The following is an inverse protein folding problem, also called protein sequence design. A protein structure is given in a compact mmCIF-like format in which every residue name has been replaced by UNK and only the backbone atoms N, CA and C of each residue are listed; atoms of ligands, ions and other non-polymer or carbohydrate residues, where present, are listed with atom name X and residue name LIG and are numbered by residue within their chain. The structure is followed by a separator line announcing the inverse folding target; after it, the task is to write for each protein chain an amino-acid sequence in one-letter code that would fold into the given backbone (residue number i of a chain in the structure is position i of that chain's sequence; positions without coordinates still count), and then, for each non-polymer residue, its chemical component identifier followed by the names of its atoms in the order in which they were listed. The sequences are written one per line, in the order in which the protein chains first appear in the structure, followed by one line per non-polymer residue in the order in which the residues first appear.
data_IF_024507831425
#
_entry.id   IF_024507831425
#
_cell.length_a   1.000
_cell.length_b   1.000
_cell.length_c   1.000
_cell.angle_alpha   90.00
_cell.angle_beta   90.00
_cell.angle_gamma   90.00
#
_symmetry.space_group_name_H-M   'P 1'
#
loop_
_entity.id
_entity.type
_entity.pdbx_description
1 polymer ?
#
# COMPACT_ATOMS: atom_id res chain seq x y z
N UNK A 1 14.66 -5.48 -0.63
CA UNK A 1 13.95 -4.25 -1.13
C UNK A 1 13.95 -3.32 0.37
N UNK A 2 14.30 -1.78 0.38
CA UNK A 2 14.50 -0.74 0.92
C UNK A 2 12.82 -0.40 1.44
N UNK A 3 12.82 -0.64 3.20
CA UNK A 3 11.61 -0.31 3.56
C UNK A 3 11.17 1.23 3.88
N UNK A 4 10.49 1.65 3.25
CA UNK A 4 10.04 3.21 3.19
C UNK A 4 8.67 3.09 4.24
N UNK A 5 9.01 3.95 5.38
CA UNK A 5 7.84 4.70 6.17
C UNK A 5 7.49 6.40 6.07
N UNK A 6 6.16 6.17 6.06
CA UNK A 6 5.62 7.80 6.50
C UNK A 6 4.93 7.45 7.56
N UNK A 7 5.20 8.88 8.45
CA UNK A 7 4.77 9.14 9.53
C UNK A 7 4.36 10.64 9.36
N UNK A 8 2.80 10.63 9.04
CA UNK A 8 2.06 11.58 9.50
C UNK A 8 1.62 12.33 10.79
N UNK A 9 1.99 14.08 11.19
CA UNK A 9 2.24 14.19 12.02
C UNK A 9 1.41 15.92 11.86
N UNK A 10 0.51 15.71 12.99
CA UNK A 10 -0.38 17.10 12.88
C UNK A 10 0.42 18.41 13.32
N UNK A 11 0.55 19.62 12.87
CA UNK A 11 1.35 21.02 13.64
C UNK A 11 0.05 21.56 13.96
N UNK A 12 0.88 22.35 14.90
CA UNK A 12 0.34 22.87 15.94
C UNK A 12 0.53 24.75 15.52
N UNK A 13 -0.16 25.23 14.85
CA UNK A 13 0.46 26.45 14.02
C UNK A 13 -0.20 27.83 14.42
N UNK A 14 0.50 28.82 14.45
CA UNK A 14 0.10 30.38 15.58
C UNK A 14 -0.67 30.62 14.11
N UNK A 15 -1.69 31.67 14.35
CA UNK A 15 -2.04 32.72 13.20
C UNK A 15 -1.23 33.02 12.14
N UNK A 16 0.12 33.75 13.31
CA UNK A 16 1.07 34.56 12.17
C UNK A 16 2.31 33.22 10.94
N UNK A 17 2.09 31.97 12.02
CA UNK A 17 2.55 30.68 11.21
C UNK A 17 1.81 29.96 10.08
N UNK A 18 0.23 30.35 10.54
CA UNK A 18 -0.51 29.75 9.58
C UNK A 18 -0.41 30.85 8.26
N UNK A 19 -0.83 32.05 8.47
CA UNK A 19 -0.67 33.34 7.05
C UNK A 19 0.71 32.51 6.29
N UNK A 20 2.09 32.70 7.19
CA UNK A 20 3.21 32.71 6.60
C UNK A 20 3.06 31.15 5.67
N UNK A 21 2.54 30.25 6.46
CA UNK A 21 2.56 29.00 5.15
C UNK A 21 1.26 29.02 4.31
N UNK A 22 -0.01 29.52 4.01
CA UNK A 22 -0.95 29.84 3.39
C UNK A 22 -0.05 30.80 1.92
N UNK A 23 0.01 31.77 2.67
CA UNK A 23 1.13 32.75 1.10
C UNK A 23 2.43 31.76 0.71
N UNK A 24 3.13 31.04 1.81
CA UNK A 24 4.29 30.11 0.87
C UNK A 24 3.71 29.14 0.07
N UNK A 25 2.18 28.47 0.22
CA UNK A 25 1.84 27.67 -0.71
C UNK A 25 1.39 28.05 -1.95
N UNK A 26 0.41 29.19 -1.71
CA UNK A 26 -0.04 30.37 -3.03
C UNK A 26 1.31 30.44 -3.63
N UNK A 27 2.27 30.76 -3.66
CA UNK A 27 3.27 31.29 -4.20
C UNK A 27 4.12 29.70 -4.84
N UNK A 28 4.28 28.93 -3.78
CA UNK A 28 4.76 27.53 -4.66
C UNK A 28 3.80 26.62 -5.72
N UNK A 29 2.11 26.73 -5.30
CA UNK A 29 1.23 26.30 -6.38
C UNK A 29 1.49 26.92 -7.81
N UNK A 30 1.96 28.53 -7.64
CA UNK A 30 1.98 29.21 -8.69
C UNK A 30 3.04 28.76 -9.74
N UNK A 31 4.06 28.80 -8.97
CA UNK A 31 5.31 28.42 -9.18
C UNK A 31 5.69 26.56 -10.11
N UNK A 32 4.44 25.74 -9.38
CA UNK A 32 3.87 24.23 -10.31
C UNK A 32 2.83 24.43 -11.11
N UNK A 33 2.26 25.64 -11.11
CA UNK A 33 1.38 25.53 -12.07
C UNK A 33 1.88 25.86 -13.79
N UNK A 34 2.59 26.99 -13.77
CA UNK A 34 3.58 27.24 -14.72
C UNK A 34 4.58 26.63 -14.77
N UNK A 35 4.78 26.09 -14.44
CA UNK A 35 6.25 24.74 -14.79
C UNK A 35 5.15 23.81 -15.55
N UNK A 36 4.54 23.52 -15.18
CA UNK A 36 3.43 22.20 -15.56
C UNK A 36 2.66 23.36 -17.04
N UNK A 37 2.15 24.13 -17.12
CA UNK A 37 2.22 24.43 -18.46
C UNK A 37 3.33 24.57 -19.46
N UNK A 38 4.40 24.99 -18.56
CA UNK A 38 5.60 24.94 -19.44
C UNK A 38 6.30 23.98 -20.20
N UNK A 39 5.38 22.94 -19.01
CA UNK A 39 5.93 21.19 -19.96
C UNK A 39 4.91 20.28 -20.97
N UNK A 40 3.79 20.99 -20.85
CA UNK A 40 2.78 20.86 -21.45
C UNK A 40 2.30 20.67 -22.84
N UNK A 41 2.39 20.18 -23.82
CA UNK A 41 1.51 20.06 -25.23
C UNK A 41 -0.02 19.67 -24.97
N UNK A 42 -0.49 20.20 -25.75
CA UNK A 42 -2.13 19.37 -25.69
C UNK A 42 -2.20 19.02 -27.10
N UNK A 43 -1.34 18.82 -28.18
CA UNK A 43 -0.81 18.34 -29.74
C UNK A 43 -0.34 16.95 -29.62
N UNK A 44 0.61 16.60 -28.94
CA UNK A 44 1.22 15.39 -28.88
C UNK A 44 2.46 15.21 -27.11
N UNK A 45 1.78 14.04 -26.92
CA UNK A 45 2.53 13.74 -25.84
C UNK A 45 4.36 13.51 -25.57
N UNK A 46 4.69 13.42 -27.01
CA UNK A 46 6.07 13.56 -27.39
C UNK A 46 7.20 15.03 -27.62
N UNK A 47 6.11 15.98 -27.67
CA UNK A 47 6.43 17.02 -26.87
C UNK A 47 6.45 17.83 -25.79
N UNK A 48 5.95 16.86 -24.98
CA UNK A 48 5.99 17.75 -23.24
C UNK A 48 7.51 17.51 -23.27
N UNK A 49 7.84 18.39 -22.31
CA UNK A 49 8.78 18.23 -21.61
C UNK A 49 9.19 17.79 -20.13
N UNK A 50 9.84 16.82 -20.15
CA UNK A 50 9.79 15.69 -18.62
C UNK A 50 11.16 15.45 -18.70
N UNK A 51 12.10 16.09 -18.94
CA UNK A 51 13.79 16.17 -18.63
C UNK A 51 13.75 17.13 -17.34
N UNK A 52 13.88 17.06 -16.26
CA UNK A 52 13.89 17.90 -14.79
C UNK A 52 14.59 18.83 -15.13
N UNK A 53 15.96 18.53 -15.58
CA UNK A 53 17.27 19.23 -15.59
C UNK A 53 16.86 20.72 -16.48
N UNK A 54 16.15 20.11 -17.78
CA UNK A 54 16.33 21.47 -18.86
C UNK A 54 14.89 21.98 -18.61
N UNK A 55 14.08 21.49 -17.73
CA UNK A 55 13.16 22.24 -17.29
C UNK A 55 13.49 23.32 -16.17
N UNK A 56 14.41 22.84 -14.86
CA UNK A 56 14.91 23.40 -14.20
C UNK A 56 15.55 24.68 -14.63
N UNK A 57 16.77 24.47 -15.44
CA UNK A 57 17.52 25.07 -16.30
C UNK A 57 16.92 26.29 -16.86
N UNK A 58 15.86 25.89 -17.57
CA UNK A 58 14.64 27.36 -18.61
C UNK A 58 13.97 27.92 -17.19
N UNK A 59 13.48 27.69 -16.32
CA UNK A 59 12.81 28.15 -15.90
C UNK A 59 13.15 28.96 -14.05
N UNK A 60 13.73 28.24 -13.64
CA UNK A 60 14.46 28.46 -11.98
C UNK A 60 14.87 29.85 -11.98
N UNK A 61 15.75 30.79 -12.46
CA UNK A 61 16.26 31.78 -12.50
C UNK A 61 14.84 33.24 -12.63
N UNK A 62 13.76 32.80 -13.84
CA UNK A 62 12.88 33.90 -13.56
C UNK A 62 11.35 33.60 -12.21
N UNK A 63 11.59 32.07 -12.20
CA UNK A 63 10.54 32.08 -10.88
C UNK A 63 11.43 32.14 -9.57
N UNK A 64 12.51 32.25 -9.64
CA UNK A 64 13.01 32.54 -8.61
C UNK A 64 12.80 34.43 -8.41
N UNK A 65 13.73 35.09 -9.72
CA UNK A 65 13.41 36.45 -9.32
C UNK A 65 11.57 36.56 -9.02
N UNK A 66 10.54 36.02 -9.18
CA UNK A 66 9.37 36.48 -9.54
C UNK A 66 8.71 36.29 -8.13
N UNK A 67 9.24 35.54 -7.24
CA UNK A 67 9.09 34.71 -5.39
C UNK A 67 9.69 35.25 -4.34
N UNK A 68 9.34 35.21 -3.39
CA UNK A 68 9.99 35.12 -2.22
C UNK A 68 10.30 33.95 -1.53
N UNK A 69 9.61 32.65 -2.61
CA UNK A 69 10.26 31.53 -2.11
C UNK A 69 11.48 30.91 -1.82
N UNK A 70 12.08 30.55 -0.86
CA UNK A 70 13.78 29.70 -1.03
C UNK A 70 14.10 28.92 -2.17
N UNK A 71 15.12 29.11 -2.65
CA UNK A 71 15.65 28.05 -3.20
C UNK A 71 15.32 26.71 -3.41
N UNK A 72 15.11 26.27 -2.24
CA UNK A 72 14.66 24.60 -2.53
C UNK A 72 13.47 24.06 -3.19
N UNK A 73 12.31 25.51 -2.41
CA UNK A 73 10.88 25.10 -2.67
C UNK A 73 10.80 25.65 -4.03
N UNK A 74 11.41 26.42 -4.75
CA UNK A 74 11.23 26.87 -6.16
C UNK A 74 11.46 25.22 -6.87
N UNK A 75 12.77 24.55 -6.55
CA UNK A 75 13.35 23.45 -7.03
C UNK A 75 12.47 22.72 -6.78
N UNK A 76 11.52 22.07 -5.47
CA UNK A 76 11.08 21.44 -5.26
C UNK A 76 9.33 21.31 -6.18
N UNK A 77 9.15 22.68 -6.19
CA UNK A 77 7.74 22.94 -7.46
C UNK A 77 7.80 22.75 -8.74
N UNK A 78 8.92 22.89 -8.99
CA UNK A 78 9.65 22.53 -10.53
C UNK A 78 9.62 20.58 -10.81
N UNK A 79 9.95 20.27 -9.54
CA UNK A 79 10.50 19.05 -9.95
C UNK A 79 8.69 18.14 -9.66
N UNK A 80 8.03 18.42 -8.75
CA UNK A 80 6.49 18.07 -8.56
C UNK A 80 5.93 18.42 -9.86
N UNK A 81 5.83 19.17 -10.63
CA UNK A 81 5.10 19.82 -11.88
C UNK A 81 5.72 19.06 -12.68
N UNK A 82 6.84 18.27 -12.95
CA UNK A 82 7.59 17.88 -14.10
C UNK A 82 7.32 16.36 -13.89
N UNK A 83 7.21 15.68 -12.51
CA UNK A 83 6.45 14.20 -12.25
C UNK A 83 5.13 14.58 -12.79
N UNK A 84 4.53 15.23 -12.57
CA UNK A 84 2.91 15.18 -12.45
C UNK A 84 3.14 15.20 -14.49
N UNK A 85 3.58 15.92 -14.89
CA UNK A 85 3.45 15.59 -16.18
C UNK A 85 3.75 14.70 -16.88
N UNK A 86 5.06 13.62 -16.55
CA UNK A 86 5.31 12.74 -16.98
C UNK A 86 4.47 11.19 -16.49
N UNK A 87 3.19 11.63 -15.22
CA UNK A 87 2.65 10.48 -15.00
C UNK A 87 1.37 10.51 -16.25
N UNK A 88 0.70 12.01 -16.13
CA UNK A 88 -0.19 12.35 -17.59
C UNK A 88 0.60 12.19 -18.92
N UNK A 89 1.87 11.57 -19.36
CA UNK A 89 2.12 11.53 -20.45
C UNK A 89 2.24 9.94 -20.27
N UNK A 90 2.64 9.27 -19.64
CA UNK A 90 2.48 7.80 -19.02
C UNK A 90 1.23 7.46 -19.23
N UNK A 91 0.01 7.69 -19.01
CA UNK A 91 -1.14 7.62 -19.07
C UNK A 91 -1.27 7.83 -20.51
N UNK A 92 -1.03 8.80 -21.27
CA UNK A 92 -1.55 9.01 -22.69
C UNK A 92 -0.81 8.39 -23.09
N UNK A 93 0.33 7.31 -22.97
CA UNK A 93 0.92 6.56 -24.45
C UNK A 93 -0.04 5.57 -24.05
N UNK A 94 -0.87 5.02 -23.35
CA UNK A 94 -1.57 4.21 -22.72
C UNK A 94 -2.71 4.43 -23.22
N UNK A 95 -3.06 5.41 -24.35
CA UNK A 95 -4.59 5.58 -24.77
C UNK A 95 -5.58 6.42 -23.72
N UNK A 96 -4.96 6.69 -22.47
CA UNK A 96 -5.76 7.64 -21.54
C UNK A 96 -6.20 8.90 -21.93
N UNK A 97 -7.42 9.05 -21.90
CA UNK A 97 -7.92 10.85 -22.37
C UNK A 97 -7.15 11.97 -20.77
N UNK A 98 -5.81 12.44 -21.01
CA UNK A 98 -5.25 13.38 -20.25
C UNK A 98 -5.34 14.66 -20.20
N UNK A 99 -5.50 15.63 -19.44
CA UNK A 99 -4.99 17.36 -19.43
C UNK A 99 -3.90 17.71 -18.84
N UNK A 100 -3.82 18.82 -19.21
CA UNK A 100 -2.46 19.33 -17.91
C UNK A 100 -2.68 18.70 -16.97
N UNK A 101 -1.58 18.72 -16.02
CA UNK A 101 -1.85 18.79 -14.63
C UNK A 101 -1.94 20.08 -13.70
N UNK A 102 -3.26 20.33 -12.90
CA UNK A 102 -3.18 21.44 -12.09
C UNK A 102 -3.31 21.63 -10.69
N UNK A 103 -2.09 22.42 -9.94
CA UNK A 103 -1.89 22.20 -8.97
C UNK A 103 -2.94 23.14 -7.87
N UNK A 104 -3.87 22.39 -7.32
CA UNK A 104 -4.71 23.33 -6.21
C UNK A 104 -5.25 23.33 -5.02
N UNK A 105 -4.37 21.96 -4.27
CA UNK A 105 -4.81 21.42 -3.38
C UNK A 105 -2.94 22.11 -2.79
N UNK A 106 -3.20 22.52 -1.41
CA UNK A 106 -2.15 23.52 -0.56
C UNK A 106 -1.03 22.21 0.09
N UNK A 107 0.26 22.28 -1.06
CA UNK A 107 0.92 20.93 -0.74
C UNK A 107 1.98 21.36 -1.07
N UNK A 108 3.05 21.35 -0.28
CA UNK A 108 4.41 21.81 -0.13
C UNK A 108 5.42 20.44 0.06
N UNK A 109 6.15 20.63 -0.88
CA UNK A 109 7.62 19.38 -0.69
C UNK A 109 8.69 19.89 0.23
N UNK A 110 9.41 19.15 0.83
CA UNK A 110 10.44 20.17 1.93
C UNK A 110 11.23 19.14 1.75
N UNK A 111 12.74 19.19 1.32
CA UNK A 111 14.00 18.50 1.61
C UNK A 111 14.91 18.87 2.82
N UNK A 112 15.61 17.79 3.55
CA UNK A 112 16.78 18.83 4.28
C UNK A 112 17.36 19.68 4.78
N UNK A 113 17.11 20.55 3.74
CA UNK A 113 17.91 22.08 3.41
C UNK A 113 16.23 23.06 4.09
N UNK A 114 15.48 22.60 3.84
CA UNK A 114 14.37 23.35 3.79
C UNK A 114 13.06 22.91 4.65
N UNK A 115 13.58 21.98 5.20
CA UNK A 115 13.02 21.63 6.82
C UNK A 115 14.04 20.53 7.84
N UNK A 116 14.05 20.79 9.11
CA UNK A 116 15.05 20.59 9.94
C UNK A 116 13.79 19.95 11.20
N UNK A 117 14.31 19.10 11.12
CA UNK A 117 13.28 18.00 12.53
C UNK A 117 13.88 17.70 13.71
N UNK A 118 12.81 18.25 15.21
CA UNK A 118 13.54 18.24 16.73
C UNK A 118 12.37 17.66 17.17
N UNK A 119 12.48 16.95 18.19
CA UNK A 119 11.95 16.28 18.69
C UNK A 119 10.60 16.57 19.02
N UNK A 120 9.95 17.92 19.20
CA UNK A 120 9.04 18.38 19.40
C UNK A 120 8.38 19.26 18.32
N UNK A 121 9.09 19.21 17.51
CA UNK A 121 8.51 20.77 16.51
C UNK A 121 9.18 20.46 15.48
N UNK A 122 8.87 20.72 14.09
CA UNK A 122 9.77 21.07 13.01
C UNK A 122 10.01 22.39 12.23
N UNK A 123 11.28 23.28 12.01
CA UNK A 123 11.66 24.04 11.25
C UNK A 123 11.24 23.82 9.96
N UNK A 124 10.37 24.74 9.33
CA UNK A 124 10.04 24.86 8.17
C UNK A 124 10.56 26.11 7.59
N UNK A 125 10.76 26.25 5.85
CA UNK A 125 11.17 27.39 5.22
C UNK A 125 9.91 27.89 4.48
N UNK A 126 9.98 29.36 4.42
CA UNK A 126 8.80 29.99 4.31
C UNK A 126 8.61 31.23 3.66
N UNK A 127 7.95 31.95 2.70
CA UNK A 127 8.51 33.33 2.13
C UNK A 127 8.59 34.35 2.97
N UNK A 128 8.61 33.87 4.54
CA UNK A 128 8.71 35.27 5.39
C UNK A 128 9.94 34.55 6.31
N UNK A 129 10.74 33.55 5.92
CA UNK A 129 11.76 32.90 6.61
C UNK A 129 11.69 31.60 7.08
N UNK A 130 11.60 31.23 8.00
CA UNK A 130 11.77 29.66 9.08
C UNK A 130 10.53 30.19 10.33
N UNK A 131 9.49 28.79 10.08
CA UNK A 131 8.55 29.04 11.18
C UNK A 131 8.71 27.64 11.59
N UNK A 132 8.45 27.42 13.24
CA UNK A 132 8.89 26.69 14.05
C UNK A 132 7.72 26.19 14.73
N UNK A 133 6.94 25.52 13.89
CA UNK A 133 5.00 24.81 14.73
C UNK A 133 5.82 23.71 15.19
N UNK A 134 5.04 23.40 16.43
CA UNK A 134 4.93 21.97 17.34
C UNK A 134 4.39 20.93 17.06
N UNK A 135 4.79 19.53 17.16
CA UNK A 135 3.87 18.55 17.13
C UNK A 135 3.10 17.92 17.51
N UNK A 136 1.87 18.12 17.32
CA UNK A 136 0.75 17.29 18.02
C UNK A 136 0.67 15.99 17.81
N UNK A 137 1.22 14.86 18.93
CA UNK A 137 1.81 13.83 19.06
C UNK A 137 0.44 13.26 20.13
N UNK A 138 0.04 12.03 19.51
CA UNK A 138 -1.21 10.84 20.77
C UNK A 138 0.22 10.90 22.06
N UNK A 139 -0.96 10.66 22.79
CA UNK A 139 -0.44 10.51 24.77
C UNK A 139 0.68 9.01 24.54
N UNK A 140 -0.21 7.44 23.53
CA UNK A 140 0.22 6.39 23.40
C UNK A 140 1.61 6.27 22.58
N UNK A 141 2.79 6.10 23.68
CA UNK A 141 3.87 5.83 22.87
C UNK A 141 4.20 4.25 22.37
N UNK A 142 5.12 4.67 21.30
CA UNK A 142 5.89 4.95 20.79
C UNK A 142 4.76 5.24 19.28
N UNK A 143 4.56 6.57 18.70
CA UNK A 143 4.03 6.98 18.32
C UNK A 143 4.99 6.56 16.47
N UNK A 144 4.27 6.65 15.23
CA UNK A 144 5.03 6.59 14.37
C UNK A 144 6.38 7.73 13.71
N UNK A 145 5.87 8.78 14.49
CA UNK A 145 6.94 9.55 14.51
C UNK A 145 8.25 9.25 15.30
N UNK A 146 8.01 8.92 16.54
CA UNK A 146 9.02 8.36 17.23
C UNK A 146 9.59 7.27 16.92
N UNK A 147 8.63 6.22 16.51
CA UNK A 147 9.58 5.28 15.76
C UNK A 147 10.30 5.17 14.10
N UNK A 148 10.11 6.33 13.47
CA UNK A 148 10.60 6.04 12.35
C UNK A 148 10.81 7.45 12.25
N UNK A 149 10.94 8.73 12.61
CA UNK A 149 11.81 10.05 12.23
C UNK A 149 12.82 10.13 13.53
N UNK A 150 12.52 9.52 14.61
CA UNK A 150 13.68 9.80 16.05
C UNK A 150 14.14 8.60 15.85
N UNK A 151 14.34 7.59 15.14
CA UNK A 151 15.01 6.56 15.32
C UNK A 151 16.43 6.36 14.48
N UNK A 152 17.54 5.70 15.14
CA UNK A 152 18.59 5.85 14.60
C UNK A 152 18.76 4.79 12.92
N UNK A 153 17.74 3.99 12.85
CA UNK A 153 17.63 2.73 11.96
C UNK A 153 16.45 3.66 10.71
N UNK A 154 16.36 4.64 10.81
CA UNK A 154 16.02 5.07 9.52
C UNK A 154 16.51 6.70 9.29
N UNK A 155 16.29 7.06 7.97
CA UNK A 155 17.08 7.99 7.03
C UNK A 155 15.72 8.95 6.76
N UNK A 156 15.90 9.99 7.11
CA UNK A 156 14.89 10.88 6.40
C UNK A 156 15.34 11.49 5.08
N UNK A 157 14.15 11.08 3.92
CA UNK A 157 14.04 11.45 2.72
C UNK A 157 13.83 13.00 2.03
N UNK A 158 12.32 12.91 2.28
CA UNK A 158 11.84 14.01 2.13
C UNK A 158 10.57 14.00 3.36
N UNK A 159 9.63 15.30 3.29
CA UNK A 159 8.64 15.26 3.48
C UNK A 159 7.40 16.36 2.83
N UNK A 160 6.13 16.29 3.33
CA UNK A 160 4.95 16.87 2.54
C UNK A 160 4.24 17.42 3.42
N UNK A 161 4.43 18.76 3.58
CA UNK A 161 3.15 19.66 4.37
C UNK A 161 1.59 19.61 3.52
N UNK A 162 0.73 18.92 3.98
CA UNK A 162 -0.31 19.43 3.37
C UNK A 162 -1.26 20.23 4.19
N UNK A 163 -2.10 21.07 3.99
CA UNK A 163 -2.87 21.78 4.52
C UNK A 163 -4.70 21.00 4.28
N UNK A 164 -5.35 20.49 5.09
CA UNK A 164 -6.90 20.05 5.07
C UNK A 164 -7.98 21.01 5.51
N UNK A 165 -8.52 21.29 4.52
CA UNK A 165 -9.65 22.64 3.91
C UNK A 165 -11.18 21.86 5.20
N UNK A 166 -11.15 20.98 5.45
CA UNK A 166 -11.95 20.60 6.03
C UNK A 166 -11.95 20.32 7.77
N UNK A 167 -10.97 20.19 8.05
CA UNK A 167 -10.09 20.31 9.65
C UNK A 167 -9.93 21.29 10.01
N UNK A 168 -9.49 22.24 9.12
CA UNK A 168 -8.89 23.69 8.97
C UNK A 168 -7.49 23.34 9.96
N UNK A 169 -6.65 22.12 9.35
CA UNK A 169 -5.58 21.42 10.37
C UNK A 169 -4.42 21.43 8.81
N UNK A 170 -3.24 21.76 9.42
CA UNK A 170 -1.88 21.69 8.84
C UNK A 170 -1.44 19.89 9.20
N UNK A 171 -0.82 19.35 8.39
CA UNK A 171 -0.41 18.13 8.22
C UNK A 171 0.80 17.87 7.47
N UNK A 172 1.91 17.14 8.63
CA UNK A 172 3.36 16.85 8.01
C UNK A 172 3.46 15.38 7.53
N UNK A 173 3.31 15.04 6.79
CA UNK A 173 4.26 14.12 5.61
C UNK A 173 5.36 13.53 5.94
N UNK A 174 6.25 12.86 6.28
CA UNK A 174 7.46 12.44 7.29
C UNK A 174 8.13 10.94 5.94
N UNK A 175 8.66 11.28 5.26
CA UNK A 175 9.01 9.64 4.96
C UNK A 175 10.38 9.29 5.50
N UNK A 176 10.89 8.27 5.90
CA UNK A 176 11.81 7.65 5.96
C UNK A 176 11.99 6.25 5.43
N UNK A 177 13.54 6.30 4.92
CA UNK A 177 13.69 4.77 4.64
C UNK A 177 14.44 3.90 5.77
N UNK A 178 14.26 3.12 5.93
CA UNK A 178 15.17 2.03 6.79
C UNK A 178 16.92 1.90 6.32
N UNK A 179 17.64 2.23 7.06
CA UNK A 179 18.95 1.85 7.08
C UNK A 179 19.16 0.04 7.30
N UNK A 180 19.34 -0.28 5.81
CA UNK A 180 19.29 -1.70 5.69
C UNK A 180 20.73 -2.33 6.51
N UNK A 181 20.83 -2.53 7.69
CA UNK A 181 22.61 -3.07 8.22
C UNK A 181 22.14 -4.32 7.25
N UNK A 182 23.47 -4.19 6.52
CA UNK A 182 24.26 -5.00 5.64
C UNK A 182 23.72 -6.68 5.94
N UNK A 183 22.66 -6.85 6.63
CA UNK A 183 22.05 -8.50 6.96
C UNK A 183 21.10 -8.46 5.43
N UNK A 184 22.18 -8.87 4.12
CA UNK A 184 21.64 -9.29 3.27
C UNK A 184 20.35 -10.36 4.44
N UNK A 185 19.17 -10.31 3.80
CA UNK A 185 18.35 -11.61 3.71
C UNK A 185 19.28 -12.62 2.88
N UNK A 186 19.72 -12.78 3.19
CA UNK A 186 20.00 -14.83 2.24
C UNK A 186 18.89 -14.96 1.89
N UNK A 187 19.14 -14.72 0.28
CA UNK A 187 18.02 -15.50 -0.58
C UNK A 187 18.31 -16.83 -0.83
N UNK A 188 19.13 -17.41 0.17
CA UNK A 188 19.58 -18.51 0.36
C UNK A 188 19.13 -19.42 1.96
N UNK A 189 18.23 -19.01 2.14
CA UNK A 189 18.07 -19.87 3.41
C UNK A 189 17.71 -21.13 3.16
N UNK A 190 18.10 -22.54 3.94
CA UNK A 190 18.18 -23.70 3.36
C UNK A 190 16.71 -24.01 3.87
N UNK A 191 16.05 -23.60 4.41
CA UNK A 191 14.56 -23.57 5.09
C UNK A 191 13.44 -22.74 4.76
N UNK A 192 12.39 -22.55 4.29
CA UNK A 192 11.50 -21.45 3.96
C UNK A 192 10.08 -22.15 4.64
N UNK A 193 9.42 -21.23 5.93
CA UNK A 193 8.59 -21.67 6.16
C UNK A 193 7.40 -20.82 5.76
N UNK A 194 6.28 -21.19 5.15
CA UNK A 194 5.52 -20.52 4.28
C UNK A 194 3.70 -20.39 4.97
N UNK A 195 2.88 -19.08 4.98
CA UNK A 195 2.08 -19.33 5.82
C UNK A 195 0.74 -18.68 3.99
N UNK A 196 0.28 -19.31 3.90
CA UNK A 196 -0.70 -19.51 2.62
C UNK A 196 -2.06 -18.34 3.49
N UNK A 197 -2.14 -17.42 2.72
CA UNK A 197 -3.72 -16.61 2.89
C UNK A 197 -4.33 -16.60 1.20
N UNK A 198 -6.00 -17.02 1.62
CA UNK A 198 -6.80 -16.95 0.75
C UNK A 198 -7.31 -15.30 0.96
N UNK A 199 -8.12 -15.07 -0.19
CA UNK A 199 -9.49 -13.87 -0.10
C UNK A 199 -10.23 -14.25 -0.68
N UNK A 200 -11.78 -13.97 -0.10
CA UNK A 200 -12.77 -14.42 -0.08
C UNK A 200 -13.87 -12.97 0.25
N UNK A 201 -14.62 -13.13 -0.15
CA UNK A 201 -16.20 -12.13 -0.29
C UNK A 201 -16.71 -12.36 1.17
N UNK A 202 -17.10 -14.04 1.62
CA UNK A 202 -17.65 -14.09 2.63
C UNK A 202 -16.77 -13.98 4.14
N UNK A 203 -15.59 -15.16 3.70
CA UNK A 203 -14.41 -14.45 4.95
C UNK A 203 -12.92 -13.40 3.84
N UNK A 204 -12.95 -12.37 4.65
CA UNK A 204 -11.90 -11.52 4.20
C UNK A 204 -10.61 -11.77 3.75
N UNK A 205 -10.28 -12.91 4.71
CA UNK A 205 -9.06 -13.37 4.47
C UNK A 205 -9.16 -14.61 5.49
N UNK A 206 -8.28 -15.98 4.82
CA UNK A 206 -8.32 -17.13 5.61
C UNK A 206 -7.09 -17.69 5.83
N UNK A 207 -6.27 -17.92 6.54
CA UNK A 207 -4.84 -18.06 6.41
C UNK A 207 -4.58 -20.02 6.32
N UNK A 208 -3.62 -20.18 5.91
CA UNK A 208 -3.22 -21.96 6.28
C UNK A 208 -3.10 -22.18 7.67
N UNK A 209 -2.86 -21.90 8.58
CA UNK A 209 -3.04 -22.18 9.97
C UNK A 209 -4.53 -22.25 11.02
N UNK A 210 -5.71 -21.70 10.12
CA UNK A 210 -6.78 -21.62 10.17
C UNK A 210 -7.31 -20.28 10.74
N UNK A 211 -6.79 -19.34 10.84
CA UNK A 211 -7.65 -18.07 11.26
C UNK A 211 -8.13 -17.88 10.07
N UNK A 212 -9.53 -17.49 10.34
CA UNK A 212 -10.70 -16.45 9.65
C UNK A 212 -10.95 -15.44 10.14
N UNK A 213 -10.49 -14.58 8.93
CA UNK A 213 -10.92 -12.94 9.44
C UNK A 213 -12.51 -12.91 8.85
N UNK A 214 -13.14 -13.05 9.38
CA UNK A 214 -14.54 -12.68 8.75
C UNK A 214 -14.85 -11.18 7.92
N UNK A 215 -15.51 -11.57 6.68
CA UNK A 215 -16.38 -10.59 5.75
C UNK A 215 -17.52 -9.57 6.70
N UNK A 216 -18.24 -10.49 7.67
CA UNK A 216 -19.84 -9.74 8.11
C UNK A 216 -19.66 -8.50 8.51
N UNK A 217 -18.66 -7.77 9.33
CA UNK A 217 -18.87 -6.83 9.81
C UNK A 217 -18.43 -5.66 8.59
N UNK A 218 -17.10 -6.12 8.51
CA UNK A 218 -17.05 -4.86 6.64
C UNK A 218 -17.99 -4.57 5.78
N UNK A 219 -18.86 -6.12 5.46
CA UNK A 219 -20.03 -5.89 4.71
C UNK A 219 -21.00 -5.00 5.63
N UNK A 220 -21.02 -5.82 6.63
CA UNK A 220 -22.42 -4.70 7.58
C UNK A 220 -22.06 -3.11 7.57
N UNK A 221 -20.84 -2.27 7.67
CA UNK A 221 -21.09 -1.30 7.25
C UNK A 221 -20.80 -0.46 6.27
N UNK A 222 -20.57 -1.10 5.22
CA UNK A 222 -20.23 -0.61 3.62
C UNK A 222 -21.89 -0.60 3.65
N UNK A 223 -22.45 -1.59 3.51
CA UNK A 223 -23.94 -1.28 3.61
C UNK A 223 -24.56 0.23 4.56
N UNK A 224 -24.33 0.29 5.88
CA UNK A 224 -25.02 0.98 6.29
C UNK A 224 -24.08 2.63 5.40
N UNK A 225 -23.20 2.79 5.24
CA UNK A 225 -22.70 3.95 4.72
C UNK A 225 -23.07 3.96 3.69
N UNK A 226 -23.34 3.29 2.74
CA UNK A 226 -24.27 3.34 1.03
C UNK A 226 -25.65 3.64 1.56
N UNK A 227 -26.41 3.40 2.22
CA UNK A 227 -28.04 3.56 3.03
C UNK A 227 -27.54 4.98 3.31
N UNK A 228 -26.68 5.49 4.27
CA UNK A 228 -26.24 6.78 4.47
C UNK A 228 -26.58 8.06 3.79
N UNK A 229 -25.53 7.63 2.56
CA UNK A 229 -24.91 8.17 1.59
C UNK A 229 -26.09 8.88 0.22
N UNK A 230 -27.65 7.53 0.35
CA UNK A 230 -28.60 7.33 -0.44
C UNK A 230 -29.39 8.72 0.20
N UNK A 231 -29.78 8.07 1.44
CA UNK A 231 -30.67 9.03 2.47
C UNK A 231 -30.14 10.83 2.20
N UNK A 232 -29.13 11.36 2.20
CA UNK A 232 -28.30 12.52 2.13
C UNK A 232 -28.58 12.81 0.45
N UNK A 233 -28.12 11.95 -0.27
CA UNK A 233 -28.24 12.56 -2.24
C UNK A 233 -29.95 13.19 -2.33
N UNK A 234 -31.12 12.21 -1.52
CA UNK A 234 -31.95 12.69 -1.70
C UNK A 234 -32.40 14.05 -0.96
N UNK A 235 -31.84 14.70 -0.15
CA UNK A 235 -32.43 16.13 0.19
C UNK A 235 -31.98 17.02 -0.12
N UNK A 236 -31.29 17.00 -1.24
CA UNK A 236 -30.57 18.16 -2.45
C UNK A 236 -30.31 19.44 -1.74
N UNK A 237 -29.79 19.71 -0.70
CA UNK A 237 -29.50 20.87 -0.03
C UNK A 237 -27.95 20.76 -0.18
N UNK A 238 -27.41 22.16 0.04
CA UNK A 238 -25.97 22.55 0.42
C UNK A 238 -25.53 21.69 1.53
N UNK A 239 -26.26 21.89 2.76
CA UNK A 239 -26.15 21.53 3.86
C UNK A 239 -25.86 19.80 3.59
N UNK A 240 -26.44 19.21 3.12
CA UNK A 240 -26.41 17.89 2.69
C UNK A 240 -25.33 17.25 1.91
N UNK A 241 -24.71 18.16 1.31
CA UNK A 241 -23.63 18.07 0.23
C UNK A 241 -22.41 18.01 1.25
N UNK A 242 -22.33 18.94 1.91
CA UNK A 242 -21.33 18.85 2.75
C UNK A 242 -21.36 17.91 3.87
N UNK A 243 -22.29 17.42 4.26
CA UNK A 243 -22.34 15.81 4.94
C UNK A 243 -22.11 15.02 4.12
N UNK A 244 -22.22 15.02 2.96
CA UNK A 244 -21.48 13.95 2.14
C UNK A 244 -20.50 14.03 1.80
N UNK A 245 -19.87 14.76 2.00
CA UNK A 245 -18.25 15.50 1.45
C UNK A 245 -17.57 14.80 2.96
N UNK A 246 -18.39 14.86 4.17
CA UNK A 246 -17.47 14.57 5.84
C UNK A 246 -17.89 12.75 6.27
N UNK A 247 -19.23 11.90 5.55
CA UNK A 247 -19.82 11.25 5.82
C UNK A 247 -18.13 10.03 4.78
N UNK A 248 -17.72 10.44 3.61
CA UNK A 248 -17.09 10.07 2.68
C UNK A 248 -15.93 9.74 3.69
N UNK A 249 -15.37 11.05 3.64
CA UNK A 249 -14.03 11.02 4.67
C UNK A 249 -13.95 9.98 5.81
N UNK A 250 -15.16 10.08 6.41
CA UNK A 250 -14.74 9.21 7.57
C UNK A 250 -15.22 7.56 7.39
N UNK A 251 -15.82 7.44 6.15
CA UNK A 251 -16.22 6.27 5.49
C UNK A 251 -14.54 5.32 4.99
N UNK A 252 -14.22 6.27 4.66
CA UNK A 252 -12.41 6.16 4.05
C UNK A 252 -11.87 5.73 4.96
N UNK A 253 -11.92 6.59 6.02
CA UNK A 253 -10.89 6.20 7.41
C UNK A 253 -11.34 5.31 8.11
N UNK A 254 -12.47 4.74 8.34
CA UNK A 254 -12.59 3.52 8.60
C UNK A 254 -12.55 2.43 7.87
N UNK A 255 -12.83 2.27 6.77
CA UNK A 255 -12.22 1.36 5.88
C UNK A 255 -11.10 0.88 6.23
N UNK A 256 -9.96 2.27 5.86
CA UNK A 256 -8.15 1.97 6.44
C UNK A 256 -8.35 0.93 7.27
N UNK A 257 -8.62 1.74 8.39
CA UNK A 257 -8.73 1.21 9.77
C UNK A 257 -8.86 -0.07 9.97
N UNK A 258 -9.86 -0.55 8.95
CA UNK A 258 -10.34 -1.85 9.23
C UNK A 258 -9.51 -2.78 8.59
N UNK A 259 -8.77 -2.76 7.82
CA UNK A 259 -8.23 -3.43 6.60
C UNK A 259 -6.98 -2.91 7.19
N UNK A 260 -6.36 -2.26 7.79
CA UNK A 260 -4.87 -1.93 8.77
C UNK A 260 -4.81 -3.21 9.58
N UNK A 261 -6.19 -3.06 10.58
CA UNK A 261 -5.86 -4.25 11.99
C UNK A 261 -6.30 -5.54 11.44
N UNK A 262 -7.00 -6.22 9.76
CA UNK A 262 -6.47 -7.39 9.35
C UNK A 262 -5.10 -7.50 9.15
N UNK A 263 -4.84 -6.54 8.23
CA UNK A 263 -3.35 -6.64 7.91
C UNK A 263 -2.20 -7.09 8.82
N UNK A 264 -2.09 -6.30 10.14
CA UNK A 264 -1.30 -6.76 11.06
C UNK A 264 -1.75 -7.71 12.13
N UNK A 265 -2.65 -8.38 12.12
CA UNK A 265 -2.97 -9.54 12.61
C UNK A 265 -2.59 -10.42 11.53
N UNK A 266 -2.67 -10.69 10.52
CA UNK A 266 -2.15 -11.69 9.67
C UNK A 266 -0.56 -11.44 9.61
N UNK A 267 0.38 -10.37 9.79
CA UNK A 267 2.11 -10.22 9.67
C UNK A 267 1.96 -11.20 11.24
N UNK A 268 1.21 -10.52 12.36
CA UNK A 268 1.57 -11.50 13.79
C UNK A 268 1.10 -12.86 13.67
N UNK A 269 0.06 -12.85 12.83
CA UNK A 269 0.29 -14.90 12.72
C UNK A 269 1.63 -15.34 12.14
N UNK A 270 1.94 -14.54 11.16
CA UNK A 270 2.75 -15.18 10.09
C UNK A 270 4.03 -14.92 11.43
N UNK A 271 4.34 -14.11 12.12
CA UNK A 271 5.56 -14.02 13.17
C UNK A 271 5.43 -15.20 14.43
N UNK A 272 4.34 -15.18 14.78
CA UNK A 272 4.07 -16.61 15.94
C UNK A 272 4.14 -17.61 15.14
N UNK A 273 3.86 -17.95 13.98
CA UNK A 273 4.33 -19.35 13.42
C UNK A 273 5.72 -19.46 12.86
N UNK A 274 6.40 -18.65 12.91
CA UNK A 274 7.97 -18.42 12.37
C UNK A 274 7.72 -18.74 11.29
N UNK A 275 7.06 -17.94 10.48
CA UNK A 275 6.87 -17.83 9.08
C UNK A 275 8.02 -17.18 8.15
N UNK A 276 8.58 -17.25 7.47
CA UNK A 276 9.13 -16.39 6.50
C UNK A 276 8.75 -15.80 5.38
N UNK A 277 7.53 -16.40 4.96
CA UNK A 277 7.01 -15.65 3.77
C UNK A 277 5.45 -15.65 3.81
N UNK A 278 4.86 -14.75 3.72
CA UNK A 278 3.86 -14.49 3.24
C UNK A 278 2.76 -14.97 2.02
N UNK A 279 1.65 -15.59 1.52
CA UNK A 279 1.59 -15.63 0.33
C UNK A 279 -0.01 -15.27 -0.31
N UNK A 280 0.32 -14.44 -1.08
CA UNK A 280 -1.40 -14.82 -1.83
C UNK A 280 -1.69 -15.03 -2.93
N UNK A 281 -2.67 -15.14 -3.61
CA UNK A 281 -3.26 -14.99 -4.83
C UNK A 281 -2.84 -13.68 -5.75
N UNK A 282 -2.17 -14.14 -6.88
CA UNK A 282 -2.32 -12.91 -7.55
C UNK A 282 -3.78 -12.09 -8.18
N UNK A 283 -3.97 -11.00 -7.75
CA UNK A 283 -4.98 -10.10 -8.19
C UNK A 283 -5.55 -9.87 -9.53
N UNK A 284 -4.44 -9.73 -9.97
CA UNK A 284 -4.97 -9.23 -11.58
C UNK A 284 -5.87 -10.16 -11.90
N UNK A 285 -6.39 -9.23 -12.70
CA UNK A 285 -8.35 -9.72 -13.16
C UNK A 285 -8.59 -10.17 -12.21
N UNK A 286 -8.96 -9.92 -10.83
CA UNK A 286 -9.69 -10.81 -9.89
C UNK A 286 -11.25 -10.13 -9.95
N UNK A 287 -11.53 -9.01 -10.86
CA UNK A 287 -12.93 -8.88 -11.61
C UNK A 287 -13.56 -9.71 -12.41
N UNK A 288 -12.66 -10.24 -13.30
CA UNK A 288 -13.27 -11.14 -14.37
C UNK A 288 -13.28 -12.60 -13.13
N UNK A 289 -12.62 -13.06 -12.21
CA UNK A 289 -12.83 -14.37 -11.71
C UNK A 289 -14.00 -14.49 -10.48
N UNK A 290 -13.86 -12.70 -9.78
CA UNK A 290 -15.17 -12.90 -8.99
C UNK A 290 -16.31 -11.44 -9.84
N UNK A 291 -17.08 -11.93 -10.44
CA UNK A 291 -17.93 -11.01 -11.49
C UNK A 291 -19.27 -10.13 -10.30
N UNK A 292 -18.91 -11.43 -9.17
CA UNK A 292 -20.63 -10.88 -8.22
C UNK A 292 -20.09 -9.86 -6.85
N UNK A 293 -18.81 -9.83 -6.59
CA UNK A 293 -17.42 -9.18 -5.71
C UNK A 293 -18.33 -7.61 -6.01
N UNK A 294 -18.80 -7.44 -5.17
CA UNK A 294 -19.04 -5.50 -4.72
C UNK A 294 -17.57 -5.21 -5.13
N UNK A 295 -17.24 -3.94 -4.89
CA UNK A 295 -16.36 -2.75 -5.91
C UNK A 295 -15.57 -2.59 -4.57
N UNK A 296 -16.29 -2.69 -3.20
CA UNK A 296 -15.38 -2.59 -1.68
C UNK A 296 -14.58 -3.91 -1.29
N UNK A 297 -14.94 -4.98 -1.67
CA UNK A 297 -14.87 -6.14 -1.83
C UNK A 297 -13.37 -6.26 -2.25
N UNK A 298 -13.09 -6.02 -3.77
CA UNK A 298 -12.11 -6.14 -4.48
C UNK A 298 -11.39 -5.04 -3.74
N UNK A 299 -11.51 -3.61 -3.50
CA UNK A 299 -10.84 -2.53 -3.13
C UNK A 299 -9.83 -2.96 -1.40
N UNK A 300 -10.91 -4.02 -0.94
CA UNK A 300 -10.60 -4.38 0.52
C UNK A 300 -9.20 -5.74 0.09
N UNK A 301 -9.58 -6.08 -0.81
CA UNK A 301 -8.62 -7.21 -0.64
C UNK A 301 -7.30 -6.58 -1.41
N UNK A 302 -7.09 -6.01 -2.14
CA UNK A 302 -6.22 -4.90 -3.09
C UNK A 302 -5.50 -4.23 -1.78
N UNK A 303 -6.41 -3.53 -1.41
CA UNK A 303 -5.54 -3.04 -0.32
C UNK A 303 -5.08 -3.68 1.42
N UNK A 304 -5.47 -4.44 1.50
CA UNK A 304 -5.09 -5.64 2.48
C UNK A 304 -3.77 -6.55 1.91
N UNK A 305 -3.55 -7.14 0.72
CA UNK A 305 -2.32 -7.75 0.47
C UNK A 305 -1.29 -6.17 0.39
N UNK A 306 -1.42 -4.95 0.05
CA UNK A 306 -0.75 -3.95 -0.43
C UNK A 306 -0.34 -3.78 1.48
N UNK A 307 -1.72 -3.81 2.21
CA UNK A 307 -0.67 -3.26 3.53
C UNK A 307 0.42 -4.45 4.62
N UNK A 308 -0.03 -5.63 3.93
CA UNK A 308 0.87 -6.73 4.69
C UNK A 308 2.04 -7.00 3.69
N UNK A 309 1.97 -6.70 2.65
CA UNK A 309 3.51 -5.92 1.93
C UNK A 309 4.25 -5.16 2.16
N UNK A 310 3.67 -4.08 2.39
CA UNK A 310 4.88 -3.22 3.21
C UNK A 310 4.78 -3.24 4.51
N UNK A 311 4.39 -3.90 5.22
CA UNK A 311 4.52 -4.60 6.86
C UNK A 311 5.22 -5.42 7.00
N UNK A 312 5.00 -6.64 6.81
CA UNK A 312 5.66 -7.70 6.80
C UNK A 312 7.02 -7.54 6.65
N UNK A 313 8.11 -7.02 6.09
CA UNK A 313 9.19 -6.47 5.80
C UNK A 313 9.84 -6.30 7.32
N UNK A 314 9.20 -5.21 7.76
CA UNK A 314 9.75 -4.75 9.05
C UNK A 314 9.50 -5.99 10.00
N UNK A 315 8.83 -6.75 10.06
CA UNK A 315 9.01 -8.29 11.01
C UNK A 315 10.02 -9.14 10.37
N UNK A 316 10.87 -8.81 9.23
CA UNK A 316 11.43 -10.08 8.56
C UNK A 316 10.83 -10.90 7.56
N UNK A 317 9.54 -10.82 7.78
CA UNK A 317 8.49 -11.72 6.59
C UNK A 317 8.51 -11.01 5.55
N UNK A 318 9.29 -12.03 4.55
CA UNK A 318 8.77 -11.21 2.81
C UNK A 318 7.36 -11.68 2.42
N UNK A 319 6.33 -11.19 1.28
CA UNK A 319 5.44 -11.01 0.77
C UNK A 319 5.14 -11.85 -0.58
N UNK A 320 4.78 -12.76 -1.02
CA UNK A 320 5.02 -13.37 -2.27
C UNK A 320 3.72 -13.83 -3.11
N UNK A 321 3.32 -13.99 -4.44
CA UNK A 321 1.86 -14.30 -5.04
C UNK A 321 2.14 -15.36 -6.12
N UNK A 322 1.23 -16.12 -5.69
CA UNK A 322 0.64 -17.00 -6.45
C UNK A 322 -0.22 -16.94 -7.92
N UNK A 323 -0.05 -18.08 -9.28
CA UNK A 323 -0.92 -17.61 -10.11
C UNK A 323 -2.65 -18.36 -9.43
N UNK A 324 -3.55 -18.08 -9.71
CA UNK A 324 -4.96 -18.03 -9.36
C UNK A 324 -5.27 -19.75 -9.59
N UNK A 325 -4.87 -20.30 -10.24
CA UNK A 325 -5.37 -21.38 -10.80
C UNK A 325 -5.66 -22.91 -10.06
N UNK A 326 -7.00 -22.72 -9.59
CA UNK A 326 -7.82 -24.50 -9.19
C UNK A 326 -7.38 -24.45 -7.67
N UNK A 327 -6.87 -23.48 -7.18
CA UNK A 327 -6.26 -23.57 -5.48
C UNK A 327 -7.81 -23.25 -4.73
N UNK A 328 -8.62 -23.55 -5.00
CA UNK A 328 -9.69 -23.56 -4.59
C UNK A 328 -10.49 -25.26 -4.38
N UNK A 329 -10.01 -26.03 -5.78
CA UNK A 329 -10.66 -27.39 -6.42
C UNK A 329 -9.99 -28.08 -6.14
N UNK A 330 -8.38 -28.29 -5.71
CA UNK A 330 -7.61 -29.34 -5.29
C UNK A 330 -7.75 -29.50 -3.72
N UNK A 331 -7.34 -31.14 -3.74
CA UNK A 331 -7.44 -31.71 -2.35
C UNK A 331 -5.94 -31.25 -1.61
N UNK A 332 -5.86 -29.90 -0.38
CA UNK A 332 -4.58 -30.46 0.06
C UNK A 332 -4.27 -31.05 0.65
N UNK A 333 -4.70 -32.49 0.69
CA UNK A 333 -4.02 -33.47 1.59
C UNK A 333 -2.59 -33.24 1.44
N UNK A 334 -1.79 -34.33 1.85
CA UNK A 334 0.05 -34.74 1.34
C UNK A 334 -0.11 -35.33 0.51
N UNK A 335 -0.92 -36.65 0.26
CA UNK A 335 -0.81 -37.76 -0.08
C UNK A 335 -1.74 -38.08 -1.33
N UNK A 336 -2.55 -36.66 -1.35
CA UNK A 336 -3.80 -36.93 -2.47
C UNK A 336 -3.85 -35.76 -3.97
N UNK A 337 -4.02 -34.29 -3.49
CA UNK A 337 -3.63 -33.28 -4.40
C UNK A 337 -4.51 -33.50 -5.46
N UNK A 338 -5.87 -34.27 -5.99
CA UNK A 338 -6.85 -34.67 -6.42
C UNK A 338 -7.67 -33.22 -7.09
N UNK A 339 -7.66 -32.73 -8.46
CA UNK A 339 -8.21 -31.76 -8.23
C UNK A 339 -9.51 -31.55 -9.29
N UNK A 340 -10.92 -31.39 -8.73
CA UNK A 340 -11.83 -31.43 -9.67
C UNK A 340 -13.19 -30.49 -9.15
N UNK A 341 -13.74 -30.19 -10.17
CA UNK A 341 -14.44 -28.83 -10.20
C UNK A 341 -15.81 -29.54 -8.57
N UNK A 342 -15.98 -30.61 -8.76
CA UNK A 342 -17.08 -30.94 -8.12
C UNK A 342 -16.60 -31.33 -6.60
N UNK A 343 -15.32 -30.95 -5.87
CA UNK A 343 -14.49 -30.80 -5.04
C UNK A 343 -15.19 -29.76 -3.95
N UNK A 344 -15.67 -28.77 -4.59
CA UNK A 344 -15.81 -27.18 -3.97
C UNK A 344 -17.65 -26.94 -3.84
N UNK A 345 -18.38 -26.83 -3.15
CA UNK A 345 -20.15 -26.64 -3.12
C UNK A 345 -19.66 -25.00 -2.08
N UNK A 346 -19.76 -24.35 -2.64
CA UNK A 346 -19.46 -22.74 -1.69
C UNK A 346 -18.25 -22.77 -0.69
N UNK A 347 -18.93 -23.19 0.61
CA UNK A 347 -17.70 -22.74 1.68
C UNK A 347 -17.44 -24.24 2.02
N UNK A 348 -17.77 -25.59 1.43
CA UNK A 348 -17.60 -26.69 1.62
C UNK A 348 -16.86 -27.76 0.75
N UNK A 349 -16.00 -27.62 1.14
CA UNK A 349 -14.71 -28.78 -0.15
C UNK A 349 -14.77 -29.82 1.08
N UNK A 350 -15.09 -30.98 0.28
CA UNK A 350 -15.15 -32.69 0.07
C UNK A 350 -14.20 -33.01 -1.44
N UNK A 351 -13.28 -33.43 -0.97
CA UNK A 351 -12.49 -34.47 -1.96
C UNK A 351 -12.87 -35.81 -3.07
N UNK A 352 -13.71 -35.53 -3.86
CA UNK A 352 -14.02 -37.05 -4.42
C UNK A 352 -13.23 -37.74 -4.79
N UNK A 353 -11.72 -37.78 -4.29
CA UNK A 353 -10.84 -38.94 -4.62
C UNK A 353 -10.37 -39.65 -3.72
N UNK A 354 -10.51 -38.90 -2.49
CA UNK A 354 -10.11 -39.32 -1.03
C UNK A 354 -11.23 -38.84 0.00
N UNK A 355 -11.92 -38.40 -0.20
CA UNK A 355 -12.87 -38.16 0.91
C UNK A 355 -12.81 -37.00 1.97
N UNK A 356 -11.18 -36.56 1.66
CA UNK A 356 -11.33 -35.36 2.40
C UNK A 356 -12.06 -33.73 2.32
N UNK A 357 -12.59 -33.49 3.97
CA UNK A 357 -13.67 -32.96 4.13
C UNK A 357 -12.92 -31.81 4.67
N UNK A 358 -13.14 -30.41 4.26
CA UNK A 358 -12.78 -29.10 5.19
C UNK A 358 -13.52 -28.27 4.81
N UNK A 359 -13.41 -26.82 4.93
CA UNK A 359 -13.90 -25.76 4.87
C UNK A 359 -13.22 -25.11 3.16
N UNK A 360 -14.04 -24.62 2.87
CA UNK A 360 -12.81 -24.50 1.30
C UNK A 360 -12.23 -23.24 1.04
N UNK A 361 -12.20 -22.56 2.06
CA UNK A 361 -11.06 -21.26 1.59
C UNK A 361 -10.11 -21.46 2.38
N UNK A 362 -10.32 -22.75 3.67
CA UNK A 362 -9.06 -22.95 4.22
C UNK A 362 -8.06 -24.33 3.73
N UNK A 363 -8.80 -24.70 2.93
CA UNK A 363 -8.19 -25.25 1.63
C UNK A 363 -7.16 -24.82 0.80
N UNK A 364 -8.41 -23.62 0.29
CA UNK A 364 -7.63 -22.55 -0.98
C UNK A 364 -6.39 -22.21 -0.05
N UNK A 365 -6.23 -21.63 1.30
CA UNK A 365 -5.09 -21.05 2.18
C UNK A 365 -3.78 -21.61 2.08
N UNK A 366 -4.39 -23.48 2.02
CA UNK A 366 -3.35 -24.45 2.17
C UNK A 366 -2.48 -24.50 0.84
N UNK A 367 -3.86 -24.72 -0.03
CA UNK A 367 -2.99 -24.69 -1.67
C UNK A 367 -1.98 -23.84 -2.31
N UNK A 368 -2.76 -22.45 -1.54
CA UNK A 368 -1.55 -21.37 -1.91
C UNK A 368 -0.62 -21.51 -1.58
N UNK A 369 -0.08 -21.70 -0.23
CA UNK A 369 1.27 -22.00 0.19
C UNK A 369 2.00 -22.91 -0.17
N UNK A 370 1.54 -23.85 -0.75
CA UNK A 370 1.60 -25.48 -1.39
C UNK A 370 2.16 -25.77 -2.42
N UNK A 371 1.42 -24.38 -3.24
CA UNK A 371 1.78 -23.71 -4.83
C UNK A 371 2.95 -22.87 -4.22
N UNK A 372 3.42 -22.38 -4.14
CA UNK A 372 4.60 -21.44 -3.66
C UNK A 372 5.99 -22.37 -3.40
N UNK A 373 5.53 -23.33 -2.56
CA UNK A 373 6.63 -23.98 -2.01
C UNK A 373 6.91 -25.39 -3.36
N UNK A 374 6.21 -25.70 -4.10
CA UNK A 374 6.20 -25.85 -5.43
C UNK A 374 7.02 -25.41 -6.16
N UNK A 375 6.36 -24.25 -6.93
CA UNK A 375 7.47 -22.90 -7.60
C UNK A 375 8.38 -22.78 -7.34
N UNK A 376 9.42 -22.82 -5.93
CA UNK A 376 9.94 -22.55 -5.46
C UNK A 376 11.30 -24.09 -5.52
N UNK A 377 10.94 -25.03 -5.59
CA UNK A 377 11.61 -26.22 -5.51
C UNK A 377 11.76 -26.29 -7.21
N UNK A 378 11.04 -25.99 -8.04
CA UNK A 378 10.87 -25.73 -9.53
C UNK A 378 12.37 -24.97 -9.81
N UNK A 379 12.65 -23.85 -8.93
CA UNK A 379 13.30 -22.59 -9.42
C UNK A 379 14.78 -23.19 -8.99
N UNK A 380 14.55 -23.35 -7.72
CA UNK A 380 15.75 -23.68 -6.96
C UNK A 380 17.09 -25.19 -8.14
N UNK A 381 16.16 -26.31 -8.75
CA UNK A 381 16.29 -27.40 -9.74
C UNK A 381 16.57 -26.83 -10.95
N UNK A 382 16.10 -25.50 -11.37
CA UNK A 382 16.67 -25.07 -12.57
C UNK A 382 17.71 -24.34 -12.53
N UNK A 383 17.76 -23.56 -11.63
CA UNK A 383 19.48 -22.65 -11.22
C UNK A 383 20.47 -23.53 -11.32
N UNK A 384 21.85 -22.98 -12.46
CA UNK A 384 22.91 -23.49 -12.68
C UNK A 384 23.44 -23.49 -11.65
N UNK A 385 23.95 -22.82 -10.42
CA UNK A 385 24.49 -22.99 -9.47
C UNK A 385 24.12 -23.88 -7.67
N UNK A 386 23.39 -24.40 -8.36
CA UNK A 386 23.19 -25.26 -6.86
C UNK A 386 23.33 -26.70 -6.88
N UNK A 387 24.67 -26.83 -6.39
CA UNK A 387 25.06 -28.30 -6.25
C UNK A 387 24.66 -29.20 -5.17
N UNK A 388 23.55 -28.71 -4.24
CA UNK A 388 23.33 -29.28 -2.98
C UNK A 388 21.77 -29.29 -2.92
N UNK A 389 21.60 -29.80 -2.32
CA UNK A 389 19.60 -30.57 -2.40
C UNK A 389 19.10 -29.96 -2.46
N UNK A 390 17.80 -30.11 -2.54
CA UNK A 390 16.60 -29.20 -2.52
C UNK A 390 16.40 -28.73 -1.41
N UNK A 391 16.41 -27.26 -0.72
CA UNK A 391 15.87 -26.51 0.28
C UNK A 391 14.55 -26.80 0.89
N UNK A 392 14.27 -27.65 1.69
CA UNK A 392 12.82 -27.73 1.70
C UNK A 392 11.95 -26.13 2.44
N UNK A 393 10.46 -26.56 1.93
CA UNK A 393 9.90 -25.46 2.65
C UNK A 393 8.58 -25.96 2.45
N UNK A 394 8.69 -25.83 4.20
CA UNK A 394 7.19 -26.33 4.71
C UNK A 394 5.86 -25.44 4.77
N UNK A 395 5.01 -25.55 4.66
CA UNK A 395 3.62 -24.61 4.77
C UNK A 395 3.04 -25.21 6.14
N UNK A 396 2.49 -23.96 6.78
CA UNK A 396 2.22 -23.93 8.50
C UNK A 396 1.16 -24.25 7.98
N UNK A 397 -0.02 -25.10 9.00
CA UNK A 397 -1.25 -25.31 8.99
C UNK A 397 -1.67 -26.11 10.34
N UNK A 398 -2.93 -25.81 10.38
CA UNK A 398 -3.46 -25.59 11.63
C UNK A 398 -3.35 -26.80 12.15
N UNK A 399 -2.64 -27.84 13.37
CA UNK A 399 -2.28 -29.22 13.99
C UNK A 399 -0.80 -29.59 13.16
N UNK A 400 -0.06 -28.70 12.46
CA UNK A 400 1.04 -28.98 12.07
C UNK A 400 1.45 -28.15 10.62
N UNK A 401 2.65 -28.76 9.81
CA UNK A 401 3.17 -28.29 8.95
C UNK A 401 3.30 -28.98 7.63
N UNK A 402 2.88 -29.11 6.20
CA UNK A 402 2.78 -29.61 5.48
C UNK A 402 4.12 -29.25 4.49
N UNK A 403 4.81 -30.44 4.39
CA UNK A 403 6.43 -30.45 3.25
C UNK A 403 5.73 -29.97 1.90
N UNK A 404 6.37 -28.94 1.35
CA UNK A 404 5.79 -29.32 -0.49
C UNK A 404 6.10 -30.39 -1.41
N UNK A 405 7.40 -31.07 -0.43
CA UNK A 405 7.75 -32.69 -1.34
C UNK A 405 6.28 -33.48 -1.05
N UNK A 406 5.74 -33.55 -0.21
CA UNK A 406 4.67 -34.51 -0.04
C UNK A 406 3.43 -34.97 -0.34
N UNK A 407 3.46 -33.51 -1.12
CA UNK A 407 1.58 -32.99 -2.10
C UNK A 407 1.79 -33.26 -3.27
N UNK A 408 2.86 -34.31 -3.69
CA UNK A 408 2.57 -34.90 -5.39
C UNK A 408 0.99 -35.65 -5.61
N UNK A 409 0.71 -35.29 -6.82
CA UNK A 409 -0.71 -35.44 -7.05
C UNK A 409 -0.32 -37.26 -7.30
N UNK A 410 -0.78 -38.28 -7.08
CA UNK A 410 -1.21 -39.45 -7.03
C UNK A 410 -1.24 -39.64 -8.30
N UNK A 411 -0.33 -39.90 -9.41
CA UNK A 411 -0.69 -40.39 -11.10
C UNK A 411 -1.66 -41.33 -10.74
N UNK A 412 -2.96 -40.61 -11.84
CA UNK A 412 -4.40 -41.63 -11.96
C UNK A 412 -3.48 -42.91 -12.74
N UNK A 413 -4.21 -44.00 -12.55
CA UNK A 413 -3.99 -45.36 -13.40
C UNK A 413 -5.08 -44.88 -14.73
#
# INVERSE_FOLDING_TARGET
MAVRRTAVVKLAVSDEQRDALHRTADQYLDCANRTADYCWSSTSYTECKTNKRQVRDALYSELREETDLQAQLVQAAIKRAVEAVKACVERWKKGQRVSCPTFTAETLDYDTRSATFYRNKVSLATVEGRVEPSFVLPADSPTPYERYVLSEDHEFRESTLRYDTATDEFYLNISTRRIDSDDEVSEDTEHQTVLGIDLGVNSLAVSSTGTFWQGDDYDHWCREFEKRRGEMQQRGTQAAHNALLRLGKREEAWRKQYIHIVANEIVSEAVENGCDVIVFEDLTDIRKRLPQAKWHHIWAFRRLSEYVDYKAPEQGVSVEQVEPNHTSQRCSRTDCGFTHDDNRHGEHFECQKCGYEVNADYNGAKNIGLRYARKRKHRLRSSPKSGSGDAPVDVRVNGGTLNGESHRPIAGD
#
